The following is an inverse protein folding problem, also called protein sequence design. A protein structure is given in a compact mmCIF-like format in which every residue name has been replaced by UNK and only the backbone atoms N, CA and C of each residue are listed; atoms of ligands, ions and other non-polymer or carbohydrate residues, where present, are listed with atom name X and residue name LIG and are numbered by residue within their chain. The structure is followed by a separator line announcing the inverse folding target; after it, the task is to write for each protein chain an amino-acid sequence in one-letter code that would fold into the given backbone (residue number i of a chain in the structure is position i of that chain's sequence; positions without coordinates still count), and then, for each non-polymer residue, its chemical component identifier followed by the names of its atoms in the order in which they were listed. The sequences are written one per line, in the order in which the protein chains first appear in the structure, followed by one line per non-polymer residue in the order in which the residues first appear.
data_IF_212726916586
#
_entry.id   IF_212726916586
#
_cell.length_a   1.000
_cell.length_b   1.000
_cell.length_c   1.000
_cell.angle_alpha   90.00
_cell.angle_beta   90.00
_cell.angle_gamma   90.00
#
_symmetry.space_group_name_H-M   'P 1'
#
loop_
_entity.id
_entity.type
_entity.pdbx_description
1 polymer ?
#
# COMPACT_ATOMS: atom_id res chain seq x y z
N UNK A 1 -40.43 -3.19 26.10
CA UNK A 1 -41.16 -2.88 24.86
C UNK A 1 -40.10 -3.03 23.80
N UNK A 2 -39.24 -4.47 23.49
CA UNK A 2 -37.89 -3.99 22.38
C UNK A 2 -38.05 -3.89 21.26
N UNK A 3 -37.49 -2.50 20.98
CA UNK A 3 -37.71 -2.18 19.47
C UNK A 3 -36.32 -2.43 18.42
N UNK A 4 -36.63 -3.62 17.60
CA UNK A 4 -35.69 -4.58 17.33
C UNK A 4 -35.67 -3.52 15.84
N UNK A 5 -34.72 -2.51 15.84
CA UNK A 5 -33.72 -1.78 15.07
C UNK A 5 -33.14 -2.57 13.83
N UNK A 6 -34.21 -2.84 12.52
CA UNK A 6 -33.26 -3.96 11.55
C UNK A 6 -32.46 -2.83 10.85
N UNK A 7 -31.37 -3.35 10.54
CA UNK A 7 -30.44 -2.66 9.92
C UNK A 7 -29.89 -2.76 8.78
N UNK A 8 -29.88 -2.71 7.19
CA UNK A 8 -29.39 -3.44 6.21
C UNK A 8 -27.83 -2.78 6.41
N UNK A 9 -27.35 -3.39 6.19
CA UNK A 9 -25.64 -3.01 5.46
C UNK A 9 -25.92 -3.00 3.68
N UNK A 10 -26.37 -2.23 3.20
CA UNK A 10 -26.75 -2.29 1.52
C UNK A 10 -25.15 -2.22 1.08
N UNK A 11 -24.78 -3.29 0.34
CA UNK A 11 -23.70 -3.39 -0.74
C UNK A 11 -24.56 -2.79 -1.72
N UNK A 12 -24.23 -1.60 -2.36
CA UNK A 12 -24.96 -1.34 -3.29
C UNK A 12 -23.56 -1.14 -4.57
N UNK A 13 -23.89 -1.74 -5.13
CA UNK A 13 -23.07 -1.94 -6.67
C UNK A 13 -23.47 -0.85 -7.53
N UNK A 14 -22.59 0.20 -7.38
CA UNK A 14 -22.24 1.12 -8.18
C UNK A 14 -21.18 1.55 -9.37
N UNK A 15 -22.49 1.17 -10.29
CA UNK A 15 -21.49 1.70 -11.63
C UNK A 15 -20.71 2.77 -11.94
N UNK A 16 -19.75 2.79 -11.44
CA UNK A 16 -18.96 3.51 -12.68
C UNK A 16 -19.19 5.12 -12.72
N UNK A 17 -19.40 5.68 -12.16
CA UNK A 17 -20.09 7.47 -12.51
C UNK A 17 -18.62 7.88 -11.75
N UNK A 18 -18.20 8.81 -12.04
CA UNK A 18 -17.07 9.58 -10.76
C UNK A 18 -18.02 10.35 -10.02
N UNK A 19 -17.39 10.88 -8.71
CA UNK A 19 -17.93 10.97 -7.43
C UNK A 19 -18.42 12.27 -7.74
N UNK A 20 -19.96 12.57 -8.21
CA UNK A 20 -20.23 13.73 -8.32
C UNK A 20 -20.38 13.78 -6.84
N UNK A 21 -19.96 14.87 -6.38
CA UNK A 21 -19.97 15.98 -4.73
C UNK A 21 -21.33 15.58 -4.00
N UNK A 22 -21.81 14.78 -3.52
CA UNK A 22 -22.82 14.35 -2.65
C UNK A 22 -23.16 15.80 -1.91
N UNK A 23 -24.15 16.23 -1.94
CA UNK A 23 -24.48 16.99 -0.56
C UNK A 23 -24.11 16.95 0.63
N UNK A 24 -23.27 17.43 1.35
CA UNK A 24 -23.02 17.41 3.04
C UNK A 24 -21.36 17.02 2.40
N UNK A 25 -21.00 16.37 1.45
CA UNK A 25 -19.77 16.42 1.66
C UNK A 25 -18.39 17.15 2.11
N UNK A 26 -17.76 16.86 3.02
CA UNK A 26 -16.84 17.56 3.82
C UNK A 26 -15.44 17.22 3.56
N UNK A 27 -14.99 16.48 3.13
CA UNK A 27 -14.06 15.22 2.75
C UNK A 27 -13.89 14.23 1.75
N UNK A 28 -12.30 14.32 1.12
CA UNK A 28 -12.51 12.84 0.42
C UNK A 28 -11.02 13.02 -0.09
N UNK A 29 -10.80 11.60 0.36
CA UNK A 29 -9.37 11.27 0.29
C UNK A 29 -9.15 9.91 -0.05
N UNK A 30 -7.94 9.21 -0.48
CA UNK A 30 -7.34 7.83 -0.17
C UNK A 30 -6.19 7.45 0.18
N UNK A 31 -5.99 6.10 0.43
CA UNK A 31 -4.69 5.65 0.90
C UNK A 31 -4.57 4.30 0.76
N UNK A 32 -3.27 4.68 0.08
CA UNK A 32 -2.75 2.73 -0.15
C UNK A 32 -1.85 2.21 0.75
N UNK A 33 -2.67 0.61 1.02
CA UNK A 33 -1.62 -0.35 1.61
C UNK A 33 -1.22 -1.44 1.06
N UNK A 34 -0.24 -1.46 0.79
CA UNK A 34 0.50 -3.01 -0.02
C UNK A 34 1.67 -3.22 1.15
N UNK A 35 1.83 -4.78 1.20
CA UNK A 35 2.80 -5.33 1.58
C UNK A 35 3.07 -6.59 0.93
N UNK A 36 4.31 -6.91 -0.05
CA UNK A 36 5.01 -7.80 -0.62
C UNK A 36 3.66 -8.02 -2.02
N UNK A 37 2.84 -7.01 -2.12
CA UNK A 37 1.89 -7.08 -3.97
C UNK A 37 0.50 -7.48 -3.39
N UNK A 38 0.21 -7.91 -2.24
CA UNK A 38 -0.91 -8.40 -1.80
C UNK A 38 -1.31 -6.77 -0.44
N UNK A 39 -2.67 -6.14 -1.08
CA UNK A 39 -3.11 -5.20 -0.55
C UNK A 39 -4.31 -4.52 -1.12
N UNK A 40 -4.74 -3.14 -0.29
CA UNK A 40 -5.54 -2.97 -0.88
C UNK A 40 -5.40 -1.01 -1.51
N UNK A 41 -6.47 -0.28 -1.89
CA UNK A 41 -6.16 0.99 -2.00
C UNK A 41 -7.56 1.55 -1.30
N UNK A 42 -8.00 2.15 -0.45
CA UNK A 42 -8.96 2.92 0.55
C UNK A 42 -9.08 4.34 0.15
N UNK A 43 -10.43 4.35 -0.36
CA UNK A 43 -11.19 5.64 -0.84
C UNK A 43 -12.09 5.80 0.02
N UNK A 44 -12.32 6.69 0.39
CA UNK A 44 -13.10 7.42 1.23
C UNK A 44 -13.88 9.04 0.66
N UNK A 45 -15.11 9.15 1.18
CA UNK A 45 -15.95 10.11 1.08
C UNK A 45 -16.41 10.36 2.29
N UNK A 46 -16.04 11.83 3.45
CA UNK A 46 -17.09 11.65 4.98
C UNK A 46 -18.18 13.02 4.44
N UNK A 47 -19.37 12.66 4.03
CA UNK A 47 -20.95 12.96 4.26
C UNK A 47 -21.61 13.44 5.76
N UNK A 48 -22.25 14.70 5.61
CA UNK A 48 -22.99 14.70 6.20
C UNK A 48 -24.47 14.56 6.76
N UNK A 49 -25.59 14.09 6.79
CA UNK A 49 -26.66 13.51 6.54
C UNK A 49 -27.82 13.66 7.34
N UNK A 50 -28.76 14.41 7.44
CA UNK A 50 -28.54 14.99 6.17
C UNK A 50 -27.47 16.41 6.32
N UNK A 51 -27.27 17.00 4.93
CA UNK A 51 -26.48 18.36 4.84
C UNK A 51 -27.17 19.50 5.86
N UNK A 52 -26.48 20.27 6.67
CA UNK A 52 -26.91 21.69 7.36
C UNK A 52 -27.33 22.60 6.19
N UNK A 53 -27.88 23.31 7.11
CA UNK A 53 -27.94 24.80 5.95
C UNK A 53 -26.90 25.06 5.28
N UNK A 54 -25.89 25.24 6.40
CA UNK A 54 -24.48 26.06 6.54
C UNK A 54 -23.22 25.05 6.60
N UNK A 55 -22.47 24.46 5.81
CA UNK A 55 -21.70 23.86 5.76
C UNK A 55 -20.75 24.23 6.19
N UNK A 56 -20.38 25.41 6.63
CA UNK A 56 -19.41 26.57 7.59
C UNK A 56 -19.03 26.23 9.16
N UNK A 57 -20.83 26.02 9.65
CA UNK A 57 -20.80 25.51 10.91
C UNK A 57 -20.29 24.14 11.56
N UNK A 58 -19.97 23.59 10.23
CA UNK A 58 -19.13 22.12 10.82
C UNK A 58 -17.60 22.19 10.69
N UNK A 59 -16.86 21.88 11.71
CA UNK A 59 -15.66 22.28 11.91
C UNK A 59 -15.29 20.64 12.16
N UNK A 60 -15.02 19.95 11.46
CA UNK A 60 -14.79 18.43 10.82
C UNK A 60 -13.27 18.81 10.09
N UNK A 61 -12.20 18.30 10.83
CA UNK A 61 -10.85 18.51 10.00
C UNK A 61 -10.35 17.15 10.56
N UNK A 62 -9.47 16.21 9.58
CA UNK A 62 -8.84 14.71 10.06
C UNK A 62 -8.41 14.12 8.48
N UNK A 63 -7.83 13.07 8.35
CA UNK A 63 -6.95 12.33 7.06
C UNK A 63 -6.84 10.83 8.02
N UNK A 64 -6.26 10.07 7.11
CA UNK A 64 -5.72 9.01 7.02
C UNK A 64 -4.46 8.89 7.64
N UNK A 65 -4.13 8.01 8.37
CA UNK A 65 -2.60 7.50 8.51
C UNK A 65 -2.47 5.87 8.16
N UNK A 66 -1.67 5.68 7.86
CA UNK A 66 -1.43 4.12 7.91
C UNK A 66 -0.16 3.69 8.51
N UNK A 67 -0.42 2.51 9.33
CA UNK A 67 0.63 1.67 9.56
C UNK A 67 0.56 0.20 9.52
N UNK A 68 1.62 0.11 8.80
CA UNK A 68 1.38 -1.24 7.65
C UNK A 68 0.41 -1.50 7.08
N UNK A 69 -0.55 -2.63 7.73
CA UNK A 69 -1.74 -3.02 7.29
C UNK A 69 -3.02 -2.72 8.09
N UNK A 70 -2.88 -1.37 8.49
CA UNK A 70 -3.73 -0.78 9.22
C UNK A 70 -4.04 0.59 8.63
N UNK A 71 -5.42 0.95 8.41
CA UNK A 71 -5.24 2.68 8.00
C UNK A 71 -5.90 3.17 9.04
N UNK A 72 -5.57 4.10 9.73
CA UNK A 72 -6.16 5.05 10.74
C UNK A 72 -6.74 5.64 10.10
N UNK A 73 -8.18 6.07 10.23
CA UNK A 73 -9.00 6.86 9.87
C UNK A 73 -9.34 8.28 11.17
N UNK A 74 -8.73 9.26 11.00
CA UNK A 74 -9.31 10.30 12.55
C UNK A 74 -10.18 11.33 11.98
N UNK A 75 -11.43 12.21 12.20
CA UNK A 75 -11.46 13.14 12.48
C UNK A 75 -11.68 13.46 14.02
N UNK A 76 -11.42 15.14 13.66
CA UNK A 76 -11.19 15.80 14.74
C UNK A 76 -12.04 16.70 14.34
N UNK A 77 -13.19 17.25 15.76
CA UNK A 77 -13.71 18.29 16.22
C UNK A 77 -13.35 19.39 17.08
N UNK A 78 -13.08 20.30 15.57
CA UNK A 78 -12.38 21.81 16.67
C UNK A 78 -13.21 22.37 17.83
N UNK A 79 -14.83 22.27 17.38
CA UNK A 79 -15.77 22.89 17.77
C UNK A 79 -15.93 22.11 19.84
N UNK A 80 -15.78 21.11 19.34
CA UNK A 80 -16.29 19.93 21.03
C UNK A 80 -15.09 19.65 21.60
N UNK A 81 -13.93 19.80 21.13
CA UNK A 81 -12.49 19.95 21.50
C UNK A 81 -12.44 17.81 21.76
N UNK A 82 -12.67 17.13 20.67
CA UNK A 82 -13.24 15.73 19.99
C UNK A 82 -12.10 15.31 19.41
N UNK A 83 -12.47 13.86 19.16
CA UNK A 83 -11.67 13.32 17.98
C UNK A 83 -12.52 11.57 18.16
N UNK A 84 -12.70 11.30 16.83
CA UNK A 84 -13.47 9.69 16.23
C UNK A 84 -12.71 9.54 15.58
N UNK A 85 -12.77 8.47 14.92
CA UNK A 85 -12.44 7.72 13.96
C UNK A 85 -12.51 5.86 14.05
N UNK A 86 -11.70 5.01 13.40
CA UNK A 86 -11.69 4.02 13.28
C UNK A 86 -10.06 3.13 12.59
N UNK A 87 -10.11 2.34 13.34
CA UNK A 87 -8.65 1.14 12.06
C UNK A 87 -10.02 0.28 11.90
N UNK A 88 -9.26 0.18 10.31
CA UNK A 88 -9.64 -0.26 9.22
C UNK A 88 -8.38 -1.07 8.91
N UNK A 89 -8.89 -2.94 8.90
CA UNK A 89 -7.96 -3.55 8.15
C UNK A 89 -8.77 -4.46 7.19
N UNK A 90 -8.19 -4.89 6.25
CA UNK A 90 -8.40 -5.96 5.29
C UNK A 90 -7.23 -7.22 4.65
N UNK A 91 -8.20 -8.11 4.59
CA UNK A 91 -7.34 -9.27 3.98
C UNK A 91 -8.02 -10.06 3.18
N UNK A 92 -7.39 -11.10 1.73
CA UNK A 92 -7.68 -11.37 0.79
C UNK A 92 -9.00 -12.07 1.54
N UNK A 93 -10.17 -12.46 0.71
CA UNK A 93 -11.40 -13.01 1.08
C UNK A 93 -11.52 -14.16 0.59
N UNK A 94 -12.58 -15.29 0.92
CA UNK A 94 -12.61 -16.62 0.04
C UNK A 94 -12.55 -16.41 -1.74
N UNK A 95 -12.97 -15.45 -2.29
CA UNK A 95 -13.07 -15.53 -3.89
C UNK A 95 -12.15 -14.04 -4.16
N UNK A 96 -11.99 -13.98 -5.76
CA UNK A 96 -10.85 -13.76 -6.18
C UNK A 96 -11.45 -11.87 -6.14
N UNK A 97 -10.71 -10.91 -6.14
CA UNK A 97 -11.36 -9.48 -5.88
C UNK A 97 -12.26 -9.03 -4.59
N UNK A 98 -12.43 -10.10 -3.44
CA UNK A 98 -12.64 -10.70 -2.51
C UNK A 98 -12.13 -9.85 -1.21
N UNK A 99 -12.16 -9.50 -0.20
CA UNK A 99 -11.74 -8.61 0.76
C UNK A 99 -12.48 -8.91 2.44
N UNK A 100 -12.33 -9.47 3.42
CA UNK A 100 -13.04 -9.52 4.26
C UNK A 100 -12.36 -8.55 5.46
N UNK A 101 -12.74 -7.37 5.49
CA UNK A 101 -13.06 -6.18 6.23
C UNK A 101 -12.85 -6.24 7.72
N UNK A 102 -12.20 -5.23 8.55
CA UNK A 102 -12.30 -5.36 10.09
C UNK A 102 -12.40 -4.00 10.19
N UNK A 103 -13.37 -3.58 10.80
CA UNK A 103 -13.68 -2.08 11.73
C UNK A 103 -13.29 -1.97 13.05
N UNK A 104 -12.12 -1.39 13.68
CA UNK A 104 -12.39 -1.65 14.88
C UNK A 104 -11.97 0.04 15.89
N UNK A 105 -12.32 0.11 16.99
CA UNK A 105 -11.51 1.64 17.71
C UNK A 105 -10.10 2.09 17.01
N UNK A 106 -10.64 3.01 17.12
CA UNK A 106 -9.03 3.97 16.81
C UNK A 106 -7.81 3.70 17.44
N UNK A 107 -6.75 3.61 17.35
CA UNK A 107 -5.95 2.98 18.04
C UNK A 107 -4.82 4.37 18.46
N UNK A 108 -4.90 5.01 17.27
CA UNK A 108 -4.35 6.39 16.99
C UNK A 108 -4.82 7.33 18.24
N UNK A 109 -3.93 7.46 19.27
CA UNK A 109 -4.64 9.01 20.63
C UNK A 109 -4.00 10.33 20.26
N UNK A 110 -5.26 10.88 20.61
CA UNK A 110 -4.19 12.56 20.82
C UNK A 110 -4.45 12.46 21.98
N UNK A 111 -3.26 13.56 22.65
CA UNK A 111 -3.24 13.80 23.80
C UNK A 111 -4.08 15.11 24.49
N UNK A 112 -4.51 15.87 23.45
CA UNK A 112 -5.09 17.05 23.65
C UNK A 112 -6.77 17.12 23.64
N UNK A 113 -7.44 15.97 22.53
CA UNK A 113 -8.53 16.19 22.20
C UNK A 113 -9.02 14.54 23.18
N UNK A 114 -10.50 14.54 23.28
CA UNK A 114 -11.38 13.82 23.99
C UNK A 114 -11.52 12.67 22.99
N UNK A 115 -11.51 10.96 23.31
CA UNK A 115 -11.82 10.66 22.37
C UNK A 115 -13.41 10.17 22.42
N UNK A 116 -14.02 10.05 21.48
CA UNK A 116 -15.36 9.24 21.10
C UNK A 116 -15.54 8.18 20.02
N UNK A 117 -16.35 7.00 20.48
CA UNK A 117 -16.19 6.05 19.92
C UNK A 117 -17.32 5.82 18.70
N UNK A 118 -17.35 5.63 17.91
CA UNK A 118 -18.29 5.14 17.05
C UNK A 118 -19.60 4.81 17.68
N UNK A 119 -20.82 4.81 17.57
CA UNK A 119 -21.86 4.75 17.80
C UNK A 119 -22.25 3.08 17.56
N UNK A 120 -21.82 2.42 16.31
CA UNK A 120 -21.73 0.70 16.72
C UNK A 120 -19.98 0.30 15.54
N UNK A 121 -19.72 -0.81 15.61
CA UNK A 121 -18.51 -1.07 15.43
C UNK A 121 -19.21 -2.77 14.54
N UNK A 122 -19.56 -2.66 13.02
CA UNK A 122 -19.85 -3.80 12.73
C UNK A 122 -19.18 -5.05 12.41
N UNK A 123 -19.15 -5.79 12.42
CA UNK A 123 -18.65 -7.35 12.71
C UNK A 123 -17.46 -7.40 11.92
N UNK A 124 -16.49 -8.34 11.44
CA UNK A 124 -15.94 -8.50 9.98
C UNK A 124 -17.00 -9.04 8.65
N UNK A 125 -17.03 -8.44 7.63
CA UNK A 125 -17.59 -8.08 6.62
C UNK A 125 -16.86 -8.51 5.21
N UNK A 126 -17.17 -9.40 4.79
CA UNK A 126 -17.00 -9.80 2.96
C UNK A 126 -17.42 -9.07 2.49
N UNK A 127 -16.66 -8.06 1.21
CA UNK A 127 -16.72 -7.30 0.21
C UNK A 127 -15.97 -7.46 -0.84
N UNK A 128 -16.76 -6.87 -2.29
CA UNK A 128 -16.21 -6.83 -3.15
C UNK A 128 -15.53 -5.97 -3.65
N UNK A 129 -14.19 -5.81 -4.50
CA UNK A 129 -13.90 -5.05 -5.20
C UNK A 129 -14.89 -4.54 -5.48
N UNK A 130 -14.72 -2.76 -5.08
CA UNK A 130 -15.52 -1.33 -5.28
C UNK A 130 -16.75 -1.51 -4.69
N UNK A 131 -17.21 -2.39 -4.09
CA UNK A 131 -18.63 -2.39 -3.10
C UNK A 131 -18.08 -1.11 -1.91
N UNK A 132 -19.14 -0.21 -1.97
CA UNK A 132 -19.28 0.74 -0.83
C UNK A 132 -19.80 0.31 0.06
N UNK A 133 -19.03 0.48 1.34
CA UNK A 133 -19.45 0.56 2.42
C UNK A 133 -19.54 2.05 3.32
N UNK A 134 -20.69 2.09 4.10
CA UNK A 134 -21.49 3.49 4.42
C UNK A 134 -21.72 3.05 6.09
N UNK A 135 -19.96 3.95 6.90
CA UNK A 135 -20.03 3.56 8.42
C UNK A 135 -20.81 4.73 9.09
N UNK A 136 -21.58 5.11 9.97
CA UNK A 136 -21.89 5.95 10.45
C UNK A 136 -20.90 6.07 11.69
N UNK A 137 -20.16 7.44 11.90
CA UNK A 137 -18.94 7.73 12.59
C UNK A 137 -19.28 8.56 13.57
N UNK A 138 -20.85 9.02 13.32
CA UNK A 138 -20.48 10.42 14.82
C UNK A 138 -22.44 10.29 14.32
N UNK A 139 -23.31 10.78 15.21
CA UNK A 139 -24.47 10.68 15.18
C UNK A 139 -25.03 12.11 16.27
N UNK A 140 -25.68 12.90 16.44
CA UNK A 140 -25.93 14.36 16.33
C UNK A 140 -26.67 13.77 17.84
N UNK A 141 -27.08 13.94 19.00
CA UNK A 141 -27.59 13.77 20.33
C UNK A 141 -29.42 13.60 20.09
N UNK A 142 -29.70 14.18 19.26
CA UNK A 142 -31.27 14.17 18.77
C UNK A 142 -31.06 13.16 17.77
N UNK A 143 -30.82 12.21 17.43
CA UNK A 143 -30.60 11.09 15.80
C UNK A 143 -30.59 12.03 14.63
N UNK A 144 -30.77 13.50 14.45
CA UNK A 144 -31.16 13.59 13.47
C UNK A 144 -30.33 13.76 12.07
N UNK A 145 -29.15 14.14 12.63
CA UNK A 145 -28.11 14.12 11.64
C UNK A 145 -26.85 13.27 11.73
N UNK A 146 -26.17 12.96 11.22
CA UNK A 146 -25.08 11.93 11.37
C UNK A 146 -23.69 12.32 10.25
N UNK A 147 -22.21 11.71 10.82
CA UNK A 147 -21.28 12.14 9.99
C UNK A 147 -20.83 10.52 9.44
N UNK A 148 -21.17 10.14 8.01
CA UNK A 148 -21.00 8.84 7.84
C UNK A 148 -19.95 9.21 6.56
N UNK A 149 -18.74 7.70 6.63
CA UNK A 149 -17.54 7.74 5.39
C UNK A 149 -18.41 6.27 4.57
N UNK A 150 -18.28 6.79 3.58
CA UNK A 150 -18.61 5.99 2.61
C UNK A 150 -17.59 5.72 1.83
N UNK A 151 -16.57 4.48 1.41
CA UNK A 151 -15.54 3.96 1.38
C UNK A 151 -15.40 2.88 0.74
N UNK A 152 -14.29 2.55 -0.43
CA UNK A 152 -14.66 1.45 -1.25
C UNK A 152 -13.09 0.89 -1.19
N UNK A 153 -12.93 -0.56 -0.53
CA UNK A 153 -11.53 -0.88 -1.48
C UNK A 153 -11.42 -1.15 -2.55
N UNK A 154 -10.36 -1.02 -3.64
CA UNK A 154 -10.22 -1.36 -4.31
C UNK A 154 -8.72 -2.34 -4.45
N UNK A 155 -8.65 -3.45 -5.03
CA UNK A 155 -7.73 -4.53 -5.48
C UNK A 155 -6.48 -3.56 -6.08
N UNK A 156 -5.73 -3.99 -5.44
CA UNK A 156 -4.12 -4.35 -6.30
C UNK A 156 -3.80 -5.47 -7.26
N UNK A 157 -3.74 -5.09 -8.71
CA UNK A 157 -3.27 -6.16 -9.91
C UNK A 157 -1.38 -6.46 -9.52
N UNK A 158 -1.54 -7.70 -8.79
CA UNK A 158 -0.51 -7.83 -8.07
C UNK A 158 0.64 -7.89 -9.27
N UNK A 159 1.54 -7.95 -8.98
CA UNK A 159 2.85 -7.70 -10.01
C UNK A 159 3.00 -9.24 -10.51
N UNK A 160 2.49 -9.22 -11.87
CA UNK A 160 2.54 -11.08 -12.65
C UNK A 160 4.09 -11.50 -13.14
N UNK A 161 4.60 -12.61 -13.39
CA UNK A 161 5.66 -13.09 -13.68
C UNK A 161 6.08 -12.32 -15.08
N UNK A 162 7.53 -12.27 -15.66
CA UNK A 162 7.73 -11.96 -17.05
C UNK A 162 7.06 -12.74 -17.63
N UNK A 163 7.24 -12.26 -18.80
CA UNK A 163 6.58 -12.61 -20.25
C UNK A 163 7.25 -13.26 -21.42
N UNK A 164 8.60 -12.05 -21.15
CA UNK A 164 9.75 -11.98 -21.97
C UNK A 164 10.52 -13.34 -22.19
N UNK A 165 10.63 -14.29 -23.18
CA UNK A 165 11.55 -15.36 -22.97
C UNK A 165 12.61 -15.12 -23.67
N UNK A 166 12.54 -13.84 -24.14
CA UNK A 166 14.07 -13.56 -25.02
C UNK A 166 15.38 -14.16 -24.56
N UNK A 167 16.63 -14.06 -24.88
CA UNK A 167 17.54 -14.49 -24.22
C UNK A 167 18.11 -13.04 -24.21
N UNK A 168 18.53 -13.07 -22.72
CA UNK A 168 19.19 -11.60 -21.87
C UNK A 168 20.78 -11.23 -22.78
N UNK A 169 20.22 -10.15 -22.91
CA UNK A 169 21.44 -9.30 -23.38
C UNK A 169 21.86 -7.99 -22.69
N UNK A 170 23.59 -7.25 -23.28
CA UNK A 170 23.85 -6.42 -22.16
C UNK A 170 22.91 -5.17 -22.31
N UNK A 171 22.97 -4.59 -21.50
CA UNK A 171 22.11 -3.20 -21.37
C UNK A 171 22.74 -1.88 -22.27
N UNK A 172 22.00 -1.12 -22.75
CA UNK A 172 22.49 -0.15 -23.62
C UNK A 172 21.96 1.13 -22.84
N UNK A 173 22.56 2.16 -22.98
CA UNK A 173 21.60 3.47 -22.87
C UNK A 173 20.38 4.02 -23.89
N UNK A 174 20.33 3.46 -25.20
CA UNK A 174 19.08 3.42 -25.58
C UNK A 174 17.78 2.31 -25.23
N UNK A 175 18.74 1.84 -24.40
CA UNK A 175 17.37 0.78 -23.66
C UNK A 175 16.04 1.37 -22.59
N UNK A 176 16.26 2.72 -22.28
CA UNK A 176 16.10 3.60 -21.86
C UNK A 176 16.44 3.41 -20.27
N UNK A 177 15.84 4.35 -19.63
CA UNK A 177 16.19 4.61 -17.82
C UNK A 177 15.61 3.82 -17.18
N UNK A 178 16.06 3.44 -16.05
CA UNK A 178 15.53 2.36 -15.18
C UNK A 178 14.86 3.25 -14.10
N UNK A 179 13.56 2.46 -14.06
CA UNK A 179 12.29 2.82 -12.99
C UNK A 179 11.76 1.78 -12.35
N UNK A 180 11.74 2.12 -11.16
CA UNK A 180 11.57 1.07 -9.68
C UNK A 180 10.03 2.09 -9.57
N UNK A 181 8.94 1.49 -9.85
CA UNK A 181 7.92 1.42 -9.13
C UNK A 181 7.36 0.46 -8.01
N UNK A 182 7.30 0.72 -6.55
CA UNK A 182 6.92 0.10 -5.52
C UNK A 182 5.61 -0.28 -5.30
N UNK A 183 4.90 0.53 -6.23
CA UNK A 183 3.17 0.09 -6.08
C UNK A 183 2.89 -1.29 -6.19
N UNK A 184 2.58 -1.69 -5.64
CA UNK A 184 2.11 -3.45 -5.44
C UNK A 184 3.11 -4.63 -5.79
N UNK A 185 4.44 -3.94 -5.38
CA UNK A 185 5.50 -4.62 -5.50
C UNK A 185 5.58 -6.04 -5.28
N UNK A 186 5.61 -7.39 -5.81
CA UNK A 186 6.10 -8.24 -5.02
C UNK A 186 7.60 -9.13 -4.95
N UNK A 187 7.93 -9.21 -3.74
CA UNK A 187 9.10 -10.09 -3.78
C UNK A 187 8.97 -11.35 -3.64
N UNK A 188 9.71 -12.37 -4.30
CA UNK A 188 9.56 -13.68 -3.77
C UNK A 188 11.38 -14.10 -3.50
N UNK A 189 10.88 -15.23 -2.30
CA UNK A 189 12.72 -15.52 -2.25
C UNK A 189 12.59 -17.26 -2.02
N UNK A 190 13.26 -18.17 -2.94
CA UNK A 190 12.88 -19.04 -3.36
C UNK A 190 11.83 -19.62 -4.24
N UNK A 191 10.88 -18.64 -4.92
CA UNK A 191 9.90 -19.28 -5.34
C UNK A 191 8.25 -19.05 -4.39
N UNK A 192 8.69 -18.46 -3.14
CA UNK A 192 7.56 -18.11 -2.61
C UNK A 192 7.45 -16.15 -2.21
N UNK A 193 5.93 -15.70 -1.92
CA UNK A 193 6.05 -14.55 -1.64
C UNK A 193 7.30 -14.49 -0.23
N UNK A 194 7.93 -13.43 -0.14
CA UNK A 194 8.27 -13.26 1.28
C UNK A 194 7.60 -12.77 2.12
N UNK A 195 7.48 -13.37 3.26
CA UNK A 195 6.83 -13.25 4.55
C UNK A 195 7.10 -12.38 5.81
N UNK A 196 8.30 -11.73 5.42
CA UNK A 196 9.11 -10.44 5.64
C UNK A 196 8.73 -8.85 5.19
N UNK A 197 8.39 -8.07 6.08
CA UNK A 197 7.86 -7.13 5.54
C UNK A 197 8.98 -6.35 4.10
N UNK A 198 8.19 -5.47 3.33
CA UNK A 198 8.79 -5.56 1.86
C UNK A 198 8.64 -3.60 1.96
N UNK A 199 9.76 -2.68 1.39
CA UNK A 199 9.70 -1.73 1.20
C UNK A 199 10.45 -1.43 -0.28
N UNK A 200 10.29 -0.24 -0.54
CA UNK A 200 11.31 0.61 -1.43
C UNK A 200 11.77 1.65 -1.44
N UNK A 201 13.07 2.12 -2.08
CA UNK A 201 13.48 3.95 -1.76
C UNK A 201 14.28 4.28 -2.70
N UNK A 202 13.95 5.02 -3.60
CA UNK A 202 14.35 5.76 -4.82
C UNK A 202 15.04 6.76 -4.14
N UNK A 203 16.24 6.62 -4.95
CA UNK A 203 17.22 8.21 -5.28
C UNK A 203 17.79 8.01 -6.82
N UNK A 204 18.20 9.27 -6.72
CA UNK A 204 18.31 9.48 -8.36
C UNK A 204 20.32 8.59 -8.53
N UNK A 205 20.09 7.48 -9.59
CA UNK A 205 20.64 6.67 -9.79
C UNK A 205 20.05 5.45 -10.61
N UNK A 206 20.89 4.73 -11.26
CA UNK A 206 20.21 3.45 -12.23
C UNK A 206 20.75 2.29 -11.54
N UNK A 207 21.07 2.02 -10.32
CA UNK A 207 21.85 1.09 -9.65
C UNK A 207 21.04 1.05 -8.79
N UNK A 208 20.55 -0.83 -8.53
CA UNK A 208 19.68 -1.62 -7.59
C UNK A 208 20.44 -2.05 -6.32
N UNK A 209 19.55 -2.08 -5.40
CA UNK A 209 20.13 -2.74 -4.55
C UNK A 209 19.14 -3.48 -3.17
N UNK A 210 19.56 -4.35 -3.00
CA UNK A 210 17.97 -5.50 -2.27
C UNK A 210 19.09 -5.98 -0.56
N UNK A 211 18.52 -5.43 -0.04
CA UNK A 211 19.18 -5.94 1.53
C UNK A 211 17.72 -6.95 2.01
N UNK A 212 18.66 -8.22 2.27
CA UNK A 212 17.62 -8.90 3.45
C UNK A 212 18.12 -9.52 5.00
N UNK A 213 17.19 -9.90 6.09
CA UNK A 213 17.42 -10.29 7.06
C UNK A 213 18.89 -11.26 7.51
N UNK A 214 19.95 -10.73 7.66
CA UNK A 214 21.03 -11.71 8.03
C UNK A 214 21.51 -11.97 6.53
N UNK A 215 21.39 -11.28 5.64
CA UNK A 215 22.39 -11.58 4.42
C UNK A 215 22.61 -10.41 4.06
N UNK A 216 23.18 -9.21 4.53
CA UNK A 216 23.54 -8.35 4.23
C UNK A 216 22.77 -7.57 2.67
N UNK A 217 23.73 -7.20 1.83
CA UNK A 217 22.76 -6.70 0.50
C UNK A 217 23.58 -6.84 -0.48
N UNK A 218 22.49 -6.99 -1.70
CA UNK A 218 22.87 -7.18 -3.34
C UNK A 218 22.73 -5.71 -3.69
N UNK A 219 24.05 -5.95 -4.60
CA UNK A 219 23.96 -4.59 -5.57
C UNK A 219 23.98 -5.12 -6.91
N UNK A 220 23.12 -4.55 -7.64
CA UNK A 220 22.47 -5.37 -8.82
C UNK A 220 22.93 -4.16 -10.22
N UNK A 221 23.70 -4.12 -10.66
CA UNK A 221 24.06 -3.50 -12.18
C UNK A 221 23.41 -3.75 -13.92
N UNK A 222 23.20 -3.23 -13.92
CA UNK A 222 22.80 -3.36 -15.30
C UNK A 222 24.18 -3.46 -16.44
N UNK A 223 25.00 -2.61 -15.99
CA UNK A 223 26.25 -2.77 -16.52
C UNK A 223 27.51 -3.80 -15.96
N UNK A 224 28.24 -4.52 -16.45
CA UNK A 224 29.70 -5.41 -15.76
C UNK A 224 30.26 -4.09 -15.09
N UNK A 225 30.94 -4.57 -13.71
CA UNK A 225 32.13 -3.89 -13.10
C UNK A 225 32.82 -4.89 -12.22
N UNK A 226 33.86 -4.22 -12.04
CA UNK A 226 34.79 -5.21 -11.39
C UNK A 226 34.45 -5.49 -9.98
N UNK A 227 34.29 -6.97 -9.37
CA UNK A 227 33.72 -7.14 -8.61
C UNK A 227 32.39 -7.77 -8.66
N UNK A 228 31.45 -7.67 -9.41
CA UNK A 228 30.21 -7.56 -10.10
C UNK A 228 30.18 -9.30 -10.80
N UNK A 229 29.43 -10.40 -10.40
CA UNK A 229 29.32 -11.54 -11.07
C UNK A 229 27.80 -11.57 -11.87
N UNK A 230 27.84 -11.75 -13.45
CA UNK A 230 26.55 -11.98 -14.02
C UNK A 230 25.84 -13.03 -13.22
N UNK A 231 24.70 -12.86 -12.49
CA UNK A 231 24.03 -13.73 -11.78
C UNK A 231 22.46 -13.10 -11.94
N UNK A 232 22.39 -12.54 -12.59
CA UNK A 232 20.64 -12.59 -12.62
C UNK A 232 20.23 -11.72 -14.16
N UNK A 233 18.68 -11.25 -14.10
CA UNK A 233 18.00 -10.74 -14.99
C UNK A 233 17.39 -9.82 -14.84
N UNK A 234 17.08 -9.34 -15.60
CA UNK A 234 15.79 -8.09 -15.88
C UNK A 234 15.17 -8.58 -17.07
N UNK A 235 13.66 -8.74 -16.84
CA UNK A 235 12.88 -9.16 -17.81
C UNK A 235 11.16 -8.49 -17.72
N UNK A 236 11.21 -7.82 -18.54
CA UNK A 236 9.98 -7.50 -18.63
C UNK A 236 9.97 -6.11 -16.84
N UNK A 237 9.09 -6.89 -16.13
CA UNK A 237 8.82 -5.98 -14.86
C UNK A 237 9.40 -6.95 -13.75
N UNK A 238 10.24 -8.09 -13.79
CA UNK A 238 11.37 -8.63 -12.97
C UNK A 238 12.41 -8.62 -12.72
N UNK A 239 13.07 -8.62 -12.00
CA UNK A 239 14.16 -8.59 -11.48
C UNK A 239 14.37 -10.17 -11.36
N UNK A 240 15.22 -10.95 -11.12
CA UNK A 240 15.73 -12.09 -10.95
C UNK A 240 17.42 -12.38 -10.69
N UNK A 241 17.86 -13.02 -9.67
CA UNK A 241 19.14 -12.98 -9.22
C UNK A 241 19.23 -14.15 -8.19
N UNK A 242 20.68 -14.97 -8.23
CA UNK A 242 21.14 -15.68 -7.18
C UNK A 242 22.60 -15.38 -7.32
N UNK A 243 23.10 -14.88 -5.70
CA UNK A 243 24.28 -14.63 -5.43
C UNK A 243 24.37 -15.19 -3.71
N UNK A 244 25.19 -16.70 -4.03
CA UNK A 244 25.61 -17.34 -2.24
C UNK A 244 24.36 -17.58 -1.47
N UNK A 245 23.24 -18.07 -1.54
CA UNK A 245 21.84 -18.13 -1.26
C UNK A 245 20.99 -18.34 -1.76
N UNK A 246 19.71 -18.40 -1.40
CA UNK A 246 18.26 -18.48 -2.13
C UNK A 246 18.11 -17.51 -3.77
N UNK A 247 17.26 -17.84 -4.63
CA UNK A 247 17.25 -17.36 -5.50
C UNK A 247 16.07 -15.97 -4.69
N UNK A 248 16.68 -15.21 -5.51
CA UNK A 248 15.58 -13.50 -5.14
C UNK A 248 14.72 -13.03 -6.16
N UNK A 249 13.02 -13.30 -6.56
CA UNK A 249 12.60 -12.51 -7.77
C UNK A 249 11.74 -10.73 -6.92
N UNK A 250 11.94 -9.82 -7.78
CA UNK A 250 10.97 -8.69 -7.95
C UNK A 250 10.32 -8.44 -9.03
N UNK A 251 9.29 -8.33 -8.87
CA UNK A 251 8.12 -8.56 -9.52
C UNK A 251 7.46 -6.76 -9.41
N UNK A 252 7.57 -5.92 -10.13
CA UNK A 252 6.69 -5.07 -10.27
C UNK A 252 5.33 -4.48 -11.37
N UNK A 253 4.66 -3.72 -10.86
CA UNK A 253 3.82 -3.60 -11.81
C UNK A 253 4.20 -3.24 -13.27
N UNK A 254 5.15 -2.30 -13.34
CA UNK A 254 5.07 -1.31 -14.48
C UNK A 254 6.56 -2.10 -15.11
N UNK A 255 7.11 -2.09 -15.79
CA UNK A 255 8.43 -2.47 -16.96
C UNK A 255 9.32 -1.53 -15.75
N UNK A 256 10.77 -2.20 -15.81
CA UNK A 256 12.09 -2.09 -14.85
C UNK A 256 12.41 -0.98 -15.93
N UNK A 257 12.57 -1.25 -16.87
CA UNK A 257 13.12 -0.42 -18.05
C UNK A 257 11.96 0.28 -19.04
N UNK A 258 12.55 1.36 -20.07
CA UNK A 258 11.20 1.81 -20.25
C UNK A 258 10.88 1.19 -21.72
N UNK A 259 11.09 -0.19 -22.01
CA UNK A 259 11.14 -0.88 -23.10
C UNK A 259 11.05 -2.33 -22.15
N UNK A 260 10.06 -3.26 -22.58
CA UNK A 260 9.65 -4.72 -22.56
C UNK A 260 11.09 -5.46 -23.25
N UNK A 261 12.08 -6.20 -22.31
CA UNK A 261 13.06 -7.09 -23.04
C UNK A 261 13.51 -7.89 -22.11
N UNK A 262 14.48 -8.36 -22.53
CA UNK A 262 15.70 -9.23 -21.36
C UNK A 262 16.91 -8.80 -20.90
N UNK A 263 17.68 -8.50 -19.60
CA UNK A 263 18.65 -7.93 -20.06
C UNK A 263 19.78 -8.48 -18.85
N UNK A 264 20.76 -8.41 -19.22
CA UNK A 264 21.64 -9.41 -18.11
C UNK A 264 22.00 -8.24 -16.69
N UNK A 265 21.51 -8.97 -15.45
CA UNK A 265 21.99 -8.30 -14.28
C UNK A 265 23.28 -8.70 -13.76
N UNK A 266 24.34 -7.87 -13.30
CA UNK A 266 25.73 -8.26 -12.83
C UNK A 266 25.11 -7.69 -11.26
N UNK A 267 25.90 -8.52 -10.20
CA UNK A 267 25.47 -9.33 -8.48
C UNK A 267 26.50 -9.00 -7.81
N UNK A 268 26.71 -7.88 -7.10
CA UNK A 268 27.97 -8.14 -6.21
C UNK A 268 27.43 -8.06 -4.66
N UNK A 269 27.48 -9.08 -3.86
CA UNK A 269 27.09 -9.26 -2.23
C UNK A 269 28.20 -8.61 -1.60
N UNK A 270 27.09 -7.43 -0.60
CA UNK A 270 28.34 -6.94 0.26
C UNK A 270 27.84 -7.35 1.54
N UNK A 271 28.17 -8.53 2.33
CA UNK A 271 27.97 -9.35 3.49
C UNK A 271 27.71 -8.56 4.47
N UNK A 272 28.67 -7.84 4.83
CA UNK A 272 28.90 -6.71 5.81
C UNK A 272 27.79 -5.71 6.31
N UNK A 273 27.21 -5.48 4.96
CA UNK A 273 26.11 -3.99 5.12
C UNK A 273 25.35 -4.67 6.30
N UNK A 274 25.17 -3.77 7.03
CA UNK A 274 23.39 -4.22 8.44
C UNK A 274 22.87 -3.12 8.12
N UNK A 275 21.69 -4.08 7.52
CA UNK A 275 20.67 -3.55 7.33
C UNK A 275 19.91 -2.23 8.41
N UNK A 276 19.84 -0.95 8.74
CA UNK A 276 19.71 0.35 9.66
C UNK A 276 17.97 -0.59 10.23
N UNK A 277 17.35 -1.06 9.25
CA UNK A 277 15.80 -1.61 9.39
C UNK A 277 15.99 -2.70 10.91
N UNK A 278 14.92 -2.96 11.92
CA UNK A 278 14.94 -3.34 12.82
C UNK A 278 15.41 -5.58 12.32
N UNK A 279 15.71 -5.76 11.44
CA UNK A 279 15.86 -7.15 11.01
C UNK A 279 14.96 -8.14 10.42
N UNK A 280 13.74 -7.19 10.33
CA UNK A 280 12.49 -7.93 9.80
C UNK A 280 12.33 -7.48 8.22
N UNK A 281 12.85 -7.06 7.52
CA UNK A 281 12.73 -6.29 6.63
C UNK A 281 13.04 -6.41 5.34
N UNK A 282 12.93 -7.22 4.04
CA UNK A 282 13.67 -7.05 2.96
C UNK A 282 13.01 -5.85 2.03
N UNK A 283 14.30 -4.72 1.96
CA UNK A 283 14.47 -3.78 1.33
C UNK A 283 15.25 -3.53 0.01
N UNK A 284 14.24 -2.86 -0.96
CA UNK A 284 14.77 -2.55 -2.14
C UNK A 284 15.29 -0.75 -2.16
N UNK A 285 15.78 -0.83 -3.34
CA UNK A 285 16.60 0.65 -3.39
C UNK A 285 16.90 1.09 -4.95
N UNK A 286 16.88 2.46 -5.26
CA UNK A 286 17.65 2.84 -6.18
C UNK A 286 18.85 3.78 -6.03
N UNK A 287 20.06 3.97 -6.23
CA UNK A 287 20.88 4.82 -5.90
C UNK A 287 22.40 4.68 -7.15
N UNK A 288 23.50 5.63 -7.15
CA UNK A 288 24.51 5.63 -8.05
C UNK A 288 25.16 4.53 -7.10
N UNK A 289 26.04 3.90 -8.02
CA UNK A 289 26.87 3.17 -7.55
C UNK A 289 27.87 3.44 -6.71
N UNK A 290 28.49 4.38 -6.79
CA UNK A 290 29.56 5.29 -5.67
C UNK A 290 28.90 5.02 -4.43
N UNK A 291 27.59 5.04 -4.30
CA UNK A 291 27.18 5.53 -3.07
C UNK A 291 26.99 4.03 -2.16
N UNK A 292 26.80 2.80 -3.20
CA UNK A 292 26.89 1.97 -2.57
C UNK A 292 28.18 1.10 -2.53
N UNK A 293 28.91 1.13 -2.84
CA UNK A 293 30.32 0.39 -3.14
C UNK A 293 30.45 0.53 -1.79
N UNK A 294 31.57 -0.76 -0.94
CA UNK A 294 31.85 -0.66 0.58
C UNK A 294 33.23 0.63 0.39
N UNK A 295 33.19 1.59 1.66
CA UNK A 295 34.16 2.31 1.51
C UNK A 295 35.31 1.43 1.34
N UNK A 296 36.39 1.89 0.97
CA UNK A 296 37.89 1.05 1.24
C UNK A 296 38.54 2.13 2.35
#
# INVERSE_FOLDING_TARGET
MVRISLFLICALAAMGQPSESRPGTLQSGSAGMYSNGVGFRFHYTTVVEPPPAHMSDIRLTGGVKIDHMTVHRQLNDEVHQQYFGYDLTAVSGPGPGQYTVTISPLTAQSTTLTPVPLPKYPPPTVVNEGDTIALDILVSPDGKQKVVDYFQLSGGQSAIPATSTAEPRDYTPDDGAVHINGDRMVVLVNGQPATTRTGLTVKPGATIWLSAPNQGRYILSLLPHDGFQKAGTVRDNVISFQYDGPPYEVRTVDPILGSKGAWNLYVMHDAQFQSRTDGICIYLGLDRLENLLPKR
#
